data_IF_784959693767
#
_entry.id   IF_784959693767
#
_cell.length_a   1.000
_cell.length_b   1.000
_cell.length_c   1.000
_cell.angle_alpha   90.00
_cell.angle_beta   90.00
_cell.angle_gamma   90.00
#
_symmetry.space_group_name_H-M   'P 1'
#
loop_
_entity.id
_entity.type
_entity.pdbx_description
1 polymer ?
#
# COMPACT_ATOMS: atom_id res chain seq x y z
N UNK A 1 4.12 -28.35 -4.42
CA UNK A 1 4.85 -28.90 -5.88
C UNK A 1 5.69 -29.95 -5.11
N UNK A 2 5.76 -31.36 -5.53
CA UNK A 2 6.24 -32.75 -5.18
C UNK A 2 7.56 -33.11 -6.09
N UNK A 3 8.48 -33.27 -5.37
CA UNK A 3 9.79 -33.90 -6.44
C UNK A 3 10.36 -35.12 -5.55
N UNK A 4 10.26 -36.17 -6.47
CA UNK A 4 11.53 -37.26 -5.71
C UNK A 4 12.65 -37.09 -6.61
N UNK A 5 14.02 -37.68 -5.71
CA UNK A 5 15.06 -37.63 -6.10
C UNK A 5 16.02 -38.68 -5.24
N UNK A 6 15.89 -39.43 -6.04
CA UNK A 6 16.83 -40.87 -5.46
C UNK A 6 16.29 -41.66 -4.06
N UNK A 7 14.66 -41.68 -3.99
CA UNK A 7 13.95 -42.37 -2.84
C UNK A 7 14.17 -40.68 -2.12
N UNK A 8 14.14 -39.65 -1.96
CA UNK A 8 14.06 -38.69 -1.12
C UNK A 8 12.69 -37.72 -1.96
N UNK A 9 11.74 -37.42 -0.94
CA UNK A 9 10.65 -36.66 -1.18
C UNK A 9 10.62 -35.55 -1.03
N UNK A 10 10.73 -34.49 -1.74
CA UNK A 10 10.82 -32.75 -1.59
C UNK A 10 9.04 -32.42 -1.77
N UNK A 11 8.65 -31.16 -0.91
CA UNK A 11 7.71 -30.94 -1.05
C UNK A 11 7.82 -29.63 -0.18
N UNK A 12 7.41 -28.22 -1.68
CA UNK A 12 7.24 -26.91 -1.73
C UNK A 12 5.61 -26.33 -1.87
N UNK A 13 5.26 -25.58 -1.06
CA UNK A 13 4.68 -24.86 -0.91
C UNK A 13 4.75 -23.33 -1.97
N UNK A 14 4.15 -23.39 -3.14
CA UNK A 14 4.32 -22.14 -3.84
C UNK A 14 3.12 -21.58 -4.44
N UNK A 15 3.55 -19.96 -4.06
CA UNK A 15 2.69 -18.80 -4.64
C UNK A 15 1.57 -18.69 -5.82
N UNK A 16 1.50 -20.09 -6.49
CA UNK A 16 0.67 -19.89 -7.41
C UNK A 16 0.20 -21.52 -7.89
N UNK A 17 -0.70 -21.36 -8.63
CA UNK A 17 -1.45 -22.28 -9.11
C UNK A 17 -0.76 -22.74 -10.18
N UNK A 18 -0.44 -24.09 -10.49
CA UNK A 18 -0.10 -24.62 -11.40
C UNK A 18 -0.93 -25.67 -12.39
N UNK A 19 -0.74 -25.77 -13.12
CA UNK A 19 -1.54 -26.80 -13.92
C UNK A 19 -0.82 -28.38 -13.54
N UNK A 20 -1.85 -29.12 -12.95
CA UNK A 20 -0.92 -30.80 -12.65
C UNK A 20 -0.06 -31.06 -13.75
N UNK A 21 0.85 -31.56 -12.83
CA UNK A 21 1.60 -32.21 -14.15
C UNK A 21 2.75 -32.96 -13.36
N UNK A 22 3.33 -34.12 -14.16
CA UNK A 22 3.86 -35.80 -13.65
C UNK A 22 4.98 -35.86 -14.90
N UNK A 23 6.10 -35.61 -14.12
CA UNK A 23 7.53 -35.15 -15.17
C UNK A 23 8.48 -36.52 -14.69
N UNK A 24 8.54 -37.33 -15.13
CA UNK A 24 9.73 -38.33 -14.92
C UNK A 24 10.74 -38.32 -16.04
N UNK A 25 11.77 -37.86 -15.73
CA UNK A 25 13.03 -37.46 -16.19
C UNK A 25 14.54 -37.51 -15.20
N UNK A 26 15.47 -37.88 -15.90
CA UNK A 26 16.58 -37.57 -15.39
C UNK A 26 17.46 -36.06 -14.97
N UNK A 27 16.58 -34.95 -15.04
CA UNK A 27 16.43 -33.47 -14.87
C UNK A 27 15.52 -33.03 -14.27
N UNK A 28 15.46 -32.30 -13.24
CA UNK A 28 15.11 -31.59 -12.44
C UNK A 28 13.79 -30.19 -13.39
N UNK A 29 12.68 -30.48 -13.75
CA UNK A 29 11.68 -29.75 -14.79
C UNK A 29 11.16 -28.51 -14.07
N UNK A 30 11.64 -27.80 -13.38
CA UNK A 30 12.08 -26.34 -13.44
C UNK A 30 11.64 -25.61 -14.32
N UNK A 31 11.25 -25.79 -15.20
CA UNK A 31 10.57 -24.49 -16.41
C UNK A 31 9.23 -23.96 -15.98
N UNK A 32 8.22 -24.53 -15.39
CA UNK A 32 7.03 -24.22 -14.58
C UNK A 32 7.62 -23.29 -13.69
N UNK A 33 8.50 -23.17 -13.10
CA UNK A 33 8.79 -22.50 -11.65
C UNK A 33 9.54 -20.99 -12.11
N UNK A 34 9.74 -20.75 -13.69
CA UNK A 34 10.84 -19.73 -13.82
C UNK A 34 9.74 -18.72 -13.64
N UNK A 35 8.67 -18.44 -14.22
CA UNK A 35 7.62 -17.46 -13.91
C UNK A 35 7.92 -16.76 -12.04
N UNK A 36 7.53 -17.64 -11.78
CA UNK A 36 7.37 -17.48 -10.35
C UNK A 36 8.92 -16.68 -9.91
N UNK A 37 10.03 -17.50 -10.24
CA UNK A 37 11.33 -17.12 -9.80
C UNK A 37 11.86 -15.74 -10.99
N UNK A 38 11.41 -15.26 -11.71
CA UNK A 38 11.73 -13.98 -12.73
C UNK A 38 10.20 -13.19 -12.62
N UNK A 39 9.39 -13.73 -11.41
CA UNK A 39 8.27 -12.40 -11.14
C UNK A 39 9.56 -11.12 -10.71
N UNK A 40 10.00 -10.29 -11.23
CA UNK A 40 10.20 -9.32 -11.42
C UNK A 40 9.01 -7.48 -11.17
N UNK A 41 7.63 -8.58 -11.06
CA UNK A 41 6.20 -7.79 -10.92
C UNK A 41 6.33 -7.55 -9.58
N UNK A 42 7.11 -6.48 -8.97
CA UNK A 42 7.12 -5.63 -7.44
C UNK A 42 5.71 -4.42 -7.65
N UNK A 43 5.14 -4.53 -6.59
CA UNK A 43 4.42 -3.53 -6.54
C UNK A 43 4.06 -2.77 -5.19
N UNK A 44 3.57 -1.76 -4.99
CA UNK A 44 3.40 -1.40 -3.58
C UNK A 44 2.04 -1.12 -3.38
N UNK A 45 1.18 -1.57 -2.15
CA UNK A 45 -0.17 -0.72 -2.10
C UNK A 45 -0.26 -0.11 -0.75
N UNK A 46 -0.77 0.88 -1.11
CA UNK A 46 -0.85 1.99 0.19
C UNK A 46 -2.53 1.90 0.37
N UNK A 47 -2.66 1.23 1.57
CA UNK A 47 -4.40 1.51 2.38
C UNK A 47 -3.98 2.61 3.06
N UNK A 48 -4.79 3.62 2.99
CA UNK A 48 -4.83 5.02 3.59
C UNK A 48 -6.12 5.08 4.55
N UNK A 49 -6.51 5.26 5.81
CA UNK A 49 -7.18 5.76 6.55
C UNK A 49 -6.93 7.12 7.57
N UNK A 50 -7.61 7.61 7.98
CA UNK A 50 -7.61 8.40 9.32
C UNK A 50 -7.18 7.87 10.39
N UNK A 51 -7.30 6.44 10.86
CA UNK A 51 -7.10 5.75 11.59
C UNK A 51 -5.76 4.84 11.41
N UNK A 52 -5.42 4.91 10.69
CA UNK A 52 -3.69 4.40 9.73
C UNK A 52 -3.52 3.73 9.14
N UNK A 53 -2.43 3.82 8.80
CA UNK A 53 -1.83 3.59 6.96
C UNK A 53 -1.43 2.70 7.67
N UNK A 54 -1.60 1.56 6.29
CA UNK A 54 -0.90 0.24 5.86
C UNK A 54 0.13 0.22 4.80
N UNK A 55 1.57 -0.23 4.66
CA UNK A 55 1.97 -1.04 3.42
C UNK A 55 1.82 -1.96 3.51
N UNK A 56 1.68 -2.50 1.88
CA UNK A 56 2.19 -4.00 1.85
C UNK A 56 3.01 -3.95 0.31
N UNK A 57 3.64 -5.22 0.27
CA UNK A 57 4.64 -5.80 -0.60
C UNK A 57 4.10 -6.20 -1.70
N UNK A 58 3.72 -5.63 -2.90
CA UNK A 58 2.95 -7.25 -3.78
C UNK A 58 3.99 -7.50 -4.63
N UNK A 59 3.58 -8.76 -5.63
CA UNK A 59 4.17 -9.61 -6.54
C UNK A 59 3.05 -9.98 -7.19
N UNK A 60 3.25 -10.63 -8.70
CA UNK A 60 2.19 -11.45 -9.42
C UNK A 60 1.42 -11.93 -8.34
N UNK A 61 1.77 -12.87 -7.26
CA UNK A 61 1.06 -13.90 -6.37
C UNK A 61 0.94 -13.14 -5.46
N UNK A 62 1.64 -12.53 -4.50
CA UNK A 62 0.93 -12.41 -3.22
C UNK A 62 1.20 -11.05 -2.94
N UNK A 63 0.51 -10.33 -1.53
CA UNK A 63 1.49 -9.44 -0.85
C UNK A 63 1.33 -9.79 0.44
N UNK A 64 2.52 -8.99 1.13
CA UNK A 64 2.92 -9.28 2.47
C UNK A 64 2.98 -7.38 3.01
N UNK A 65 2.26 -7.61 4.48
CA UNK A 65 2.47 -6.47 5.41
C UNK A 65 3.92 -6.16 5.23
N UNK A 66 4.20 -4.43 5.18
CA UNK A 66 5.84 -3.92 5.43
C UNK A 66 5.74 -3.27 6.67
N UNK A 67 6.32 -3.49 7.66
CA UNK A 67 5.98 -2.47 9.22
C UNK A 67 7.48 -1.58 9.05
N UNK A 68 7.20 -0.33 8.78
CA UNK A 68 7.69 1.00 8.57
C UNK A 68 7.36 1.94 10.07
N UNK A 69 8.30 1.53 10.62
CA UNK A 69 8.26 2.69 12.19
C UNK A 69 8.36 4.07 12.10
N UNK A 70 8.95 4.83 10.75
CA UNK A 70 8.73 5.60 10.16
C UNK A 70 7.89 6.48 9.63
N UNK A 71 6.42 5.59 9.89
CA UNK A 71 5.11 6.36 9.46
C UNK A 71 4.08 6.37 10.59
N UNK A 72 3.67 8.10 10.69
CA UNK A 72 2.95 7.87 11.94
C UNK A 72 1.59 7.03 12.02
N UNK A 73 1.21 7.03 13.33
CA UNK A 73 0.27 5.73 13.40
C UNK A 73 -0.76 6.07 13.07
N UNK A 74 -1.71 7.11 13.34
CA UNK A 74 -2.73 7.87 12.76
C UNK A 74 -3.05 8.98 12.88
N UNK A 75 -4.33 9.92 12.22
CA UNK A 75 -3.92 10.85 11.99
C UNK A 75 -3.80 12.15 13.60
N UNK A 76 -4.30 11.56 14.48
CA UNK A 76 -4.27 11.84 15.79
C UNK A 76 -2.56 12.19 16.07
N UNK A 77 -2.00 10.97 16.14
CA UNK A 77 -0.52 11.05 16.48
C UNK A 77 0.45 11.97 16.10
N UNK A 78 0.08 12.10 14.28
CA UNK A 78 0.31 12.91 13.20
C UNK A 78 -0.10 15.08 14.00
N UNK A 79 -1.06 14.70 14.15
CA UNK A 79 -1.41 16.26 14.77
C UNK A 79 -0.79 16.32 16.06
N UNK A 80 -0.57 15.58 16.57
CA UNK A 80 0.06 15.71 17.93
C UNK A 80 1.65 16.19 17.87
N UNK A 81 2.04 15.50 17.06
CA UNK A 81 3.69 15.96 16.72
C UNK A 81 3.98 17.25 15.91
N UNK A 82 3.05 17.75 15.55
CA UNK A 82 2.81 19.05 14.49
C UNK A 82 2.39 20.51 15.84
N UNK A 83 2.23 19.95 17.30
CA UNK A 83 1.61 21.04 18.20
C UNK A 83 1.72 20.41 19.24
N UNK A 84 2.83 20.49 19.97
CA UNK A 84 3.46 20.09 21.09
C UNK A 84 2.56 21.21 22.18
N UNK A 85 2.85 22.40 21.61
CA UNK A 85 2.41 24.04 22.80
C UNK A 85 1.16 24.03 22.79
N UNK A 86 0.21 23.44 22.13
CA UNK A 86 -1.21 23.60 22.06
C UNK A 86 -1.88 22.53 23.62
N UNK A 87 -1.62 21.48 23.55
CA UNK A 87 -2.08 20.43 24.84
C UNK A 87 -2.22 21.22 26.24
N UNK A 88 -1.16 21.97 26.44
CA UNK A 88 -1.45 22.81 27.51
C UNK A 88 -2.83 23.94 28.13
N UNK A 89 -3.29 24.31 27.02
CA UNK A 89 -4.47 25.17 26.93
C UNK A 89 -5.63 24.31 27.40
N UNK A 90 -5.75 23.40 26.44
CA UNK A 90 -7.29 22.48 26.45
C UNK A 90 -7.79 21.95 27.57
N UNK A 91 -6.86 21.99 28.55
CA UNK A 91 -6.61 21.27 30.55
C UNK A 91 -6.95 22.45 31.38
N UNK A 92 -6.73 23.53 31.21
CA UNK A 92 -7.42 24.30 31.66
C UNK A 92 -8.20 25.27 31.98
N UNK A 93 -9.27 24.90 30.83
CA UNK A 93 -10.70 25.76 30.83
C UNK A 93 -11.72 25.07 31.17
N UNK A 94 -11.85 24.61 31.82
CA UNK A 94 -13.47 23.87 32.83
C UNK A 94 -13.48 25.14 33.91
N UNK A 95 -14.30 26.10 33.32
CA UNK A 95 -15.15 27.42 33.95
C UNK A 95 -15.71 27.82 32.55
N UNK A 96 -17.37 28.09 33.32
CA UNK A 96 -18.65 28.16 32.69
C UNK A 96 -18.36 29.18 31.93
N UNK A 97 -18.95 29.17 30.81
CA UNK A 97 -19.44 30.48 30.16
C UNK A 97 -20.16 29.98 28.75
N UNK A 98 -21.58 30.28 29.43
CA UNK A 98 -22.75 30.50 27.91
C UNK A 98 -22.30 31.39 26.82
N UNK A 99 -22.33 31.17 25.17
CA UNK A 99 -21.47 31.27 24.37
C UNK A 99 -21.76 30.88 23.21
N UNK A 100 -22.62 31.48 22.29
CA UNK A 100 -22.52 31.55 20.58
C UNK A 100 -22.64 30.35 19.46
N UNK A 101 -23.37 29.50 19.02
CA UNK A 101 -23.90 28.41 18.23
C UNK A 101 -23.16 28.91 17.25
N UNK A 102 -21.79 29.69 16.54
CA UNK A 102 -21.09 29.84 15.59
C UNK A 102 -21.62 28.98 14.50
N UNK A 103 -22.58 28.97 13.30
CA UNK A 103 -22.38 27.56 12.55
C UNK A 103 -21.84 28.17 11.13
N UNK A 104 -20.41 26.93 11.77
CA UNK A 104 -19.54 27.43 10.50
C UNK A 104 -19.06 26.00 9.67
N UNK A 105 -20.42 25.72 9.13
CA UNK A 105 -20.73 23.95 8.26
C UNK A 105 -18.98 24.08 7.29
N UNK A 106 -18.84 25.40 6.75
CA UNK A 106 -18.06 25.00 6.30
C UNK A 106 -15.99 25.20 6.63
N UNK A 107 -15.79 25.83 7.73
CA UNK A 107 -14.70 26.01 8.39
C UNK A 107 -14.23 24.37 9.15
N UNK A 108 -15.31 24.03 9.61
CA UNK A 108 -14.87 22.51 9.99
C UNK A 108 -14.80 21.72 9.05
N UNK A 109 -15.19 21.66 7.96
CA UNK A 109 -14.81 20.68 6.58
C UNK A 109 -13.37 21.27 6.24
N UNK A 110 -13.15 21.96 5.92
CA UNK A 110 -11.60 22.82 5.32
C UNK A 110 -10.32 22.49 6.41
N UNK A 111 -10.49 22.77 7.60
CA UNK A 111 -10.11 22.35 8.69
C UNK A 111 -9.55 20.75 8.78
N UNK A 112 -10.88 20.31 8.50
CA UNK A 112 -10.47 18.59 8.45
C UNK A 112 -9.79 18.09 7.39
N UNK A 113 -9.72 18.58 6.14
CA UNK A 113 -9.27 18.30 5.23
C UNK A 113 -7.42 19.18 5.07
N UNK A 114 -7.57 19.71 5.48
CA UNK A 114 -6.28 20.61 5.53
C UNK A 114 -5.44 19.69 6.97
N UNK A 115 -5.92 18.80 8.00
CA UNK A 115 -4.94 18.37 8.83
C UNK A 115 -5.35 16.55 8.14
N UNK A 116 -6.25 16.25 7.62
CA UNK A 116 -5.22 14.88 6.49
C UNK A 116 -4.52 15.41 5.85
N UNK A 117 -4.04 16.41 5.10
CA UNK A 117 -3.43 16.97 3.94
C UNK A 117 -2.13 16.58 5.10
N UNK A 118 -1.86 17.27 5.97
CA UNK A 118 -0.95 17.85 6.84
C UNK A 118 -0.43 16.25 7.15
N UNK A 119 -1.39 15.18 7.81
CA UNK A 119 -0.89 13.52 7.92
C UNK A 119 -0.33 13.32 6.72
N UNK A 120 -0.70 13.06 5.89
CA UNK A 120 -0.54 12.21 4.82
C UNK A 120 0.93 13.20 3.98
N UNK A 121 1.16 14.29 4.08
CA UNK A 121 2.63 14.89 3.83
C UNK A 121 3.82 14.10 5.39
N UNK A 122 3.15 13.88 6.16
CA UNK A 122 3.82 12.76 7.05
C UNK A 122 4.46 11.53 6.88
N UNK A 123 3.37 10.88 5.97
CA UNK A 123 3.29 9.88 5.75
C UNK A 123 4.03 9.36 4.46
N UNK A 124 4.14 10.07 3.42
CA UNK A 124 4.97 10.40 2.53
C UNK A 124 6.24 10.76 2.90
N UNK A 125 6.73 11.85 3.40
CA UNK A 125 7.78 11.97 4.01
C UNK A 125 8.52 10.54 4.73
N UNK A 126 7.83 9.65 5.65
CA UNK A 126 8.69 8.36 6.53
C UNK A 126 8.36 7.17 5.09
N UNK A 127 7.61 7.65 3.89
CA UNK A 127 7.21 6.81 2.80
C UNK A 127 8.61 7.09 1.72
N UNK A 128 9.58 7.97 2.11
CA UNK A 128 10.61 8.37 1.17
C UNK A 128 11.44 7.52 1.16
N UNK A 129 12.48 7.77 2.48
CA UNK A 129 13.56 6.73 2.52
C UNK A 129 13.46 5.29 1.78
N UNK A 130 12.14 4.60 2.09
CA UNK A 130 11.72 3.30 1.79
C UNK A 130 11.52 3.08 0.09
N UNK A 131 11.04 4.43 -0.52
CA UNK A 131 10.75 4.47 -1.69
C UNK A 131 11.74 4.69 -2.60
N UNK A 132 12.63 5.63 -2.11
CA UNK A 132 13.73 6.35 -2.59
C UNK A 132 14.51 5.84 -3.42
N UNK A 133 14.80 4.52 -3.80
CA UNK A 133 15.50 3.77 -4.79
C UNK A 133 14.64 2.39 -5.66
N UNK A 134 13.50 2.60 -5.46
CA UNK A 134 12.23 1.70 -5.42
C UNK A 134 11.88 2.39 -7.01
N UNK A 135 11.37 1.71 -8.15
CA UNK A 135 11.12 2.01 -9.47
C UNK A 135 9.64 1.36 -9.96
N UNK A 136 9.14 1.01 -8.32
CA UNK A 136 8.09 -0.23 -8.89
C UNK A 136 6.67 0.96 -8.49
N UNK A 137 5.52 0.18 -9.21
CA UNK A 137 4.28 0.93 -9.35
C UNK A 137 3.62 1.05 -7.53
N UNK A 138 3.15 2.17 -7.14
CA UNK A 138 2.69 2.53 -6.10
C UNK A 138 1.22 2.33 -6.25
N UNK A 139 0.09 1.33 -5.93
CA UNK A 139 -1.41 1.35 -5.59
C UNK A 139 -2.12 2.24 -4.28
N UNK A 140 -2.57 2.80 -4.50
CA UNK A 140 -3.60 3.52 -3.45
C UNK A 140 -5.28 2.69 -3.14
N UNK A 141 -5.38 2.68 -1.65
CA UNK A 141 -6.53 1.50 -1.61
C UNK A 141 -6.88 3.00 -0.29
N UNK A 142 -8.46 3.60 -0.41
CA UNK A 142 -8.81 4.61 0.90
C UNK A 142 -9.78 4.35 -0.09
N UNK A 143 -10.76 5.40 1.50
CA UNK A 143 -12.08 5.82 0.54
C UNK A 143 -11.98 6.74 -0.36
N UNK A 144 -13.07 7.23 -1.22
CA UNK A 144 -13.18 7.72 -1.98
C UNK A 144 -12.03 8.97 -2.16
N UNK A 145 -12.57 9.89 -1.27
CA UNK A 145 -12.39 11.55 -0.72
C UNK A 145 -10.69 11.63 -0.29
N UNK A 146 -10.23 10.70 0.41
CA UNK A 146 -8.70 10.17 0.69
C UNK A 146 -7.85 10.28 -0.57
N UNK A 147 -8.19 9.41 -1.38
CA UNK A 147 -7.74 9.21 -2.33
C UNK A 147 -7.29 11.04 -2.99
N UNK A 148 -7.74 11.50 -3.42
CA UNK A 148 -6.98 12.95 -4.04
C UNK A 148 -6.47 13.68 -3.13
N UNK A 149 -6.57 13.87 -1.73
CA UNK A 149 -5.70 14.49 -0.68
C UNK A 149 -4.32 13.56 -0.71
N UNK A 150 -4.24 12.51 -0.78
CA UNK A 150 -2.93 11.66 -0.74
C UNK A 150 -2.35 12.18 -2.50
N UNK A 151 -2.75 11.91 -2.74
CA UNK A 151 -2.51 12.57 -4.33
C UNK A 151 -1.86 13.71 -4.24
N UNK A 152 -2.13 14.70 -3.39
CA UNK A 152 -1.90 16.05 -3.73
C UNK A 152 -0.57 15.87 -2.24
N UNK A 153 -0.83 15.12 -1.34
CA UNK A 153 0.61 15.25 -0.23
C UNK A 153 1.86 14.35 -1.24
N UNK A 154 1.76 13.41 -1.80
CA UNK A 154 2.37 12.18 -2.78
C UNK A 154 3.64 13.26 -3.45
N UNK A 155 4.87 12.74 -3.10
CA UNK A 155 6.08 12.60 -3.72
C UNK A 155 6.65 11.83 -4.58
N UNK A 156 6.35 10.53 -4.14
CA UNK A 156 6.67 9.35 -5.28
C UNK A 156 6.39 9.29 -6.57
N UNK A 157 6.92 9.24 -7.80
CA UNK A 157 6.92 9.54 -9.43
C UNK A 157 6.34 8.62 -9.71
N UNK A 158 6.33 7.07 -8.87
CA UNK A 158 5.61 5.91 -9.46
C UNK A 158 4.06 5.47 -8.75
N UNK A 159 3.52 6.79 -8.27
CA UNK A 159 1.93 6.42 -7.57
C UNK A 159 1.13 6.27 -9.06
N UNK A 160 0.44 5.26 -8.88
CA UNK A 160 -0.66 5.28 -10.15
C UNK A 160 -1.89 5.84 -10.16
N UNK A 161 -2.09 6.51 -11.21
CA UNK A 161 -2.99 7.32 -11.23
C UNK A 161 -4.74 7.18 -10.68
N UNK A 162 -5.18 5.60 -10.62
CA UNK A 162 -5.87 4.75 -10.37
C UNK A 162 -5.99 4.18 -9.17
N UNK A 163 -6.90 3.94 -8.12
CA UNK A 163 -6.73 3.71 -6.90
C UNK A 163 -8.03 2.63 -6.67
N UNK A 164 -8.15 2.04 -5.65
CA UNK A 164 -8.57 1.14 -4.68
C UNK A 164 -9.49 2.05 -3.87
N UNK A 165 -10.82 1.97 -4.70
CA UNK A 165 -12.05 2.79 -3.53
C UNK A 165 -12.77 1.81 -2.77
N UNK A 166 -12.77 2.08 -1.16
CA UNK A 166 -13.59 1.46 -0.62
C UNK A 166 -12.62 1.78 1.13
N UNK A 167 -12.97 1.14 2.23
CA UNK A 167 -12.48 1.17 3.73
C UNK A 167 -11.30 -0.15 3.01
N UNK A 168 -10.14 0.14 3.27
CA UNK A 168 -9.20 -0.86 3.62
C UNK A 168 -9.05 -1.64 4.69
N UNK A 169 -9.84 -0.63 5.97
CA UNK A 169 -9.56 -1.62 7.09
C UNK A 169 -10.19 -2.94 7.03
N UNK A 170 -11.48 -3.07 6.39
CA UNK A 170 -11.94 -4.36 6.40
C UNK A 170 -11.37 -5.52 5.40
N UNK A 171 -10.24 -4.99 4.74
CA UNK A 171 -9.73 -5.30 3.66
C UNK A 171 -8.52 -6.48 3.99
N UNK A 172 -8.23 -7.78 3.72
CA UNK A 172 -7.57 -8.80 3.92
C UNK A 172 -6.25 -8.32 3.39
N UNK A 173 -4.88 -8.89 3.21
CA UNK A 173 -3.70 -8.76 2.51
C UNK A 173 -4.24 -9.15 0.94
N UNK A 174 -4.94 -10.59 0.60
CA UNK A 174 -4.84 -11.88 -0.27
C UNK A 174 -6.46 -9.88 -1.53
N UNK A 175 -7.18 -9.82 -0.53
CA UNK A 175 -8.05 -8.38 -1.05
C UNK A 175 -7.75 -7.60 -1.71
N UNK A 176 -6.66 -7.00 -0.69
CA UNK A 176 -5.89 -5.35 -1.21
C UNK A 176 -5.21 -5.94 -2.47
N UNK A 177 -4.11 -7.06 -2.68
CA UNK A 177 -3.62 -7.73 -3.66
C UNK A 177 -4.14 -8.05 -4.69
N UNK A 178 -5.69 -8.74 -4.80
CA UNK A 178 -6.19 -8.89 -5.90
C UNK A 178 -6.78 -7.42 -6.74
N UNK A 179 -6.99 -6.74 -5.92
CA UNK A 179 -7.91 -5.40 -6.70
C UNK A 179 -6.70 -4.92 -7.04
N UNK A 180 -5.86 -4.36 -6.19
CA UNK A 180 -3.92 -3.95 -6.68
C UNK A 180 -3.64 -4.09 -8.46
N UNK A 181 -3.23 -5.96 -8.47
CA UNK A 181 -3.23 -6.58 -9.22
C UNK A 181 -3.45 -6.47 -10.71
N UNK A 182 -4.76 -6.10 -10.30
CA UNK A 182 -6.16 -5.70 -11.66
C UNK A 182 -5.53 -4.39 -12.83
N UNK A 183 -4.76 -3.30 -11.39
CA UNK A 183 -4.45 -1.84 -11.87
C UNK A 183 -3.17 -2.34 -12.42
N UNK A 184 -2.34 -2.99 -11.79
CA UNK A 184 -0.58 -3.16 -12.26
C UNK A 184 -0.21 -3.86 -13.20
N UNK A 185 -0.78 -4.90 -13.32
CA UNK A 185 -1.10 -6.07 -14.49
C UNK A 185 -0.74 -5.71 -16.07
N UNK A 186 -1.52 -4.79 -16.11
CA UNK A 186 -1.77 -4.03 -17.59
C UNK A 186 0.03 -2.98 -17.68
N UNK A 187 0.69 -2.55 -16.59
CA UNK A 187 1.54 -1.90 -16.57
C UNK A 187 2.62 -2.85 -16.99
N UNK A 188 3.09 -4.18 -16.17
CA UNK A 188 4.12 -4.94 -16.54
C UNK A 188 3.67 -5.34 -17.61
N UNK A 189 2.52 -5.57 -18.12
CA UNK A 189 2.37 -6.10 -19.70
C UNK A 189 3.42 -5.22 -20.59
N UNK A 190 2.70 -4.49 -20.47
CA UNK A 190 3.25 -3.10 -21.43
C UNK A 190 4.51 -3.08 -21.26
N UNK A 191 5.23 -2.71 -20.20
CA UNK A 191 6.95 -2.46 -20.20
C UNK A 191 7.55 -4.20 -20.84
N UNK A 192 6.63 -5.33 -20.65
CA UNK A 192 7.02 -6.54 -21.38
C UNK A 192 7.13 -6.19 -22.75
N UNK A 193 6.11 -5.78 -23.30
CA UNK A 193 5.73 -5.47 -25.13
C UNK A 193 6.72 -5.23 -25.00
N UNK A 194 7.40 -3.62 -24.87
CA UNK A 194 8.01 -2.39 -25.20
C UNK A 194 9.44 -3.12 -25.04
N UNK A 195 9.75 -3.88 -24.01
CA UNK A 195 11.15 -4.38 -24.14
C UNK A 195 11.00 -5.35 -24.71
N UNK A 196 10.36 -6.27 -25.40
CA UNK A 196 10.23 -7.18 -26.70
C UNK A 196 10.45 -6.28 -27.92
N UNK A 197 9.79 -5.42 -28.16
CA UNK A 197 9.89 -4.49 -29.53
C UNK A 197 11.32 -3.63 -29.86
N UNK A 198 12.23 -3.44 -28.81
CA UNK A 198 13.21 -3.03 -28.83
C UNK A 198 14.40 -3.87 -29.27
N UNK A 199 14.31 -5.11 -29.33
CA UNK A 199 15.33 -6.55 -30.56
C UNK A 199 14.54 -6.48 -31.21
#
# INVERSE_FOLDING_TARGET
MKTIVHDHEFRYCLPAAFPELVVVDDRFHFKPLLPVLSSEERFYILALSQNGVRILEGSAFSAAEVDLETIPKNLADALQLDQPEKQVRFRAGSGGGQGTMISGHGADIEDTKDNILKYFRQVDKGLRDFLKEERVPLVMAGVEYLLPIYREANTYPHLVGEGIPGNPKGMNADQLHRAAWQIVKPLFTKAQTEAIAQY
#
